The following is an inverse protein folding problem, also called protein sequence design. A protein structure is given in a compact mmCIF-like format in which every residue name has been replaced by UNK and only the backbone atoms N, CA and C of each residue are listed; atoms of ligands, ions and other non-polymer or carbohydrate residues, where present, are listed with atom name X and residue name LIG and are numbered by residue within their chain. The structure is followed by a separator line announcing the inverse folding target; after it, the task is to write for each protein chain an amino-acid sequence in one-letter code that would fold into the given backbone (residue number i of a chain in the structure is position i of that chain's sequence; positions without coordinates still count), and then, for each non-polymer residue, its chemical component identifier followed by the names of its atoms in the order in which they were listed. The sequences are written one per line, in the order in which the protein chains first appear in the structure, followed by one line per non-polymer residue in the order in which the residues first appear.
data_IF_584806653254
#
_entry.id   IF_584806653254
#
_cell.length_a   1.000
_cell.length_b   1.000
_cell.length_c   1.000
_cell.angle_alpha   90.00
_cell.angle_beta   90.00
_cell.angle_gamma   90.00
#
_symmetry.space_group_name_H-M   'P 1'
#
loop_
_entity.id
_entity.type
_entity.pdbx_description
1 polymer ?
#
# COMPACT_ATOMS: atom_id res chain seq x y z
N UNK A 1 24.67 -26.56 -1.30
CA UNK A 1 24.68 -26.93 -0.39
C UNK A 1 23.13 -26.54 0.49
N UNK A 2 21.96 -27.08 0.28
CA UNK A 2 21.33 -28.13 1.04
C UNK A 2 20.87 -27.66 2.58
N UNK A 3 19.50 -26.61 2.80
CA UNK A 3 18.64 -26.22 3.62
C UNK A 3 18.66 -27.32 4.82
N UNK A 4 18.42 -26.96 5.84
CA UNK A 4 17.44 -27.28 7.00
C UNK A 4 17.98 -26.49 7.99
N UNK A 5 16.57 -25.53 8.20
CA UNK A 5 15.19 -25.35 9.17
C UNK A 5 15.53 -26.40 10.43
N UNK A 6 15.79 -25.72 11.33
CA UNK A 6 15.50 -26.65 12.75
C UNK A 6 15.42 -25.23 13.80
N UNK A 7 14.97 -24.52 14.41
CA UNK A 7 14.96 -24.21 15.97
C UNK A 7 13.88 -23.15 16.19
N UNK A 8 12.51 -23.38 15.98
CA UNK A 8 11.55 -22.90 16.10
C UNK A 8 11.26 -22.89 17.89
N UNK A 9 12.19 -24.38 17.95
CA UNK A 9 11.76 -25.02 19.20
C UNK A 9 12.11 -24.00 20.40
N UNK A 10 12.36 -23.24 20.64
CA UNK A 10 13.18 -22.79 22.42
C UNK A 10 12.92 -22.13 22.85
N UNK A 11 11.62 -20.85 22.21
CA UNK A 11 10.73 -19.90 22.79
C UNK A 11 9.33 -20.13 23.35
N UNK A 12 8.74 -21.78 22.78
CA UNK A 12 7.78 -22.21 23.27
C UNK A 12 8.01 -23.01 24.64
N UNK A 13 8.99 -23.63 24.83
CA UNK A 13 9.32 -24.12 25.44
C UNK A 13 9.57 -23.79 27.37
N UNK A 14 9.76 -22.41 27.29
CA UNK A 14 9.82 -21.35 28.05
C UNK A 14 8.40 -20.82 28.67
N UNK A 15 7.38 -21.59 28.18
CA UNK A 15 5.76 -21.00 28.16
C UNK A 15 5.24 -21.70 29.42
N UNK A 16 5.95 -23.01 29.88
CA UNK A 16 5.28 -23.89 30.61
C UNK A 16 6.02 -24.32 31.58
N UNK A 17 6.70 -23.12 32.40
CA UNK A 17 7.06 -23.73 33.77
C UNK A 17 6.76 -21.92 34.23
N UNK A 18 5.93 -21.71 33.93
CA UNK A 18 5.32 -20.75 35.20
C UNK A 18 3.99 -21.67 36.47
N UNK A 19 4.72 -22.35 37.33
CA UNK A 19 3.98 -22.95 38.30
C UNK A 19 3.52 -22.17 39.10
N UNK A 20 2.37 -21.75 39.53
CA UNK A 20 1.22 -21.53 40.79
C UNK A 20 2.50 -21.23 41.83
N UNK A 21 2.52 -19.79 42.26
CA UNK A 21 2.39 -19.22 43.70
C UNK A 21 2.70 -17.88 42.92
N UNK A 22 2.32 -16.85 42.59
CA UNK A 22 2.31 -15.40 42.70
C UNK A 22 1.16 -14.86 43.60
N UNK A 23 1.36 -14.69 44.43
CA UNK A 23 0.72 -13.67 45.44
C UNK A 23 0.38 -12.72 44.70
N UNK A 24 -0.98 -12.02 44.06
CA UNK A 24 -0.67 -10.59 43.21
C UNK A 24 -0.94 -9.44 44.38
N UNK A 25 0.59 -8.92 44.73
CA UNK A 25 0.38 -7.76 45.07
C UNK A 25 1.34 -6.23 43.61
N UNK A 26 0.68 -6.84 42.87
CA UNK A 26 1.22 -5.63 41.80
C UNK A 26 0.72 -4.34 42.33
N UNK A 27 1.99 -3.91 42.41
CA UNK A 27 1.75 -2.41 42.73
C UNK A 27 0.81 -1.48 41.34
N UNK A 28 -0.40 -0.89 42.05
CA UNK A 28 -0.54 0.16 41.53
C UNK A 28 0.24 1.20 40.66
N UNK A 29 1.61 1.28 41.39
CA UNK A 29 2.53 2.37 40.87
C UNK A 29 3.42 1.47 39.35
N UNK A 30 3.07 -0.01 39.83
CA UNK A 30 4.21 -0.35 39.02
C UNK A 30 3.54 -1.06 37.50
N UNK A 31 2.12 -0.92 37.50
CA UNK A 31 1.24 -1.11 36.61
C UNK A 31 1.18 0.32 35.74
N UNK A 32 1.05 1.06 36.51
CA UNK A 32 0.74 2.81 35.85
C UNK A 32 2.16 3.25 35.21
N UNK A 33 3.66 2.59 35.71
CA UNK A 33 4.73 2.70 34.91
C UNK A 33 4.60 1.90 33.65
N UNK A 34 4.09 0.37 33.45
CA UNK A 34 4.20 -0.50 32.68
C UNK A 34 3.34 0.15 31.38
N UNK A 35 2.14 1.02 31.81
CA UNK A 35 1.41 1.52 31.08
C UNK A 35 1.73 2.79 30.22
N UNK A 36 2.71 4.13 31.26
CA UNK A 36 3.60 4.65 30.39
C UNK A 36 4.72 4.19 29.49
N UNK A 37 5.38 3.19 29.65
CA UNK A 37 6.07 2.80 29.12
C UNK A 37 5.61 2.47 27.89
N UNK A 38 4.80 1.74 27.70
CA UNK A 38 4.14 1.06 26.60
C UNK A 38 2.98 2.48 25.43
N UNK A 39 2.94 3.39 26.36
CA UNK A 39 2.39 4.52 25.58
C UNK A 39 3.28 4.78 24.94
N UNK A 40 4.41 5.28 25.76
CA UNK A 40 5.50 6.17 24.66
C UNK A 40 6.48 5.42 23.64
N UNK A 41 6.47 4.24 23.67
CA UNK A 41 6.81 3.30 23.17
C UNK A 41 5.76 3.25 21.84
N UNK A 42 4.16 3.06 21.47
CA UNK A 42 3.02 2.95 20.60
C UNK A 42 3.32 4.56 19.95
N UNK A 43 3.55 5.55 20.13
CA UNK A 43 3.92 6.93 19.61
C UNK A 43 5.29 6.52 18.09
N UNK A 44 5.71 6.03 17.81
CA UNK A 44 6.34 6.05 16.57
C UNK A 44 4.86 5.04 15.74
N UNK A 45 4.70 3.61 16.32
CA UNK A 45 4.09 3.09 15.75
C UNK A 45 2.75 3.75 14.93
N UNK A 46 1.94 4.48 16.01
CA UNK A 46 0.80 5.05 15.59
C UNK A 46 1.27 6.31 14.37
N UNK A 47 2.34 7.12 14.93
CA UNK A 47 3.18 8.01 13.43
C UNK A 47 3.27 6.96 12.52
N UNK A 48 3.69 5.80 12.42
CA UNK A 48 4.07 5.33 11.15
C UNK A 48 2.65 4.77 10.91
N UNK A 49 2.10 4.12 11.63
CA UNK A 49 0.61 3.79 10.69
C UNK A 49 -0.69 5.00 10.19
N UNK A 50 -0.50 5.93 11.09
CA UNK A 50 -1.52 7.30 10.80
C UNK A 50 -0.56 7.53 9.31
N UNK A 51 0.85 7.74 8.87
CA UNK A 51 1.27 8.15 7.96
C UNK A 51 1.03 7.48 6.50
N UNK A 52 1.33 6.06 7.16
CA UNK A 52 0.82 5.00 5.92
C UNK A 52 -0.27 5.42 5.61
N UNK A 53 -1.68 5.26 6.40
CA UNK A 53 -2.73 5.51 5.28
C UNK A 53 -2.88 7.02 5.10
N UNK A 54 -2.58 8.03 5.66
CA UNK A 54 -1.94 9.24 4.39
C UNK A 54 -1.59 9.09 3.12
N UNK A 55 -0.39 8.09 3.17
CA UNK A 55 0.36 7.50 1.68
C UNK A 55 -0.78 6.97 1.05
N UNK A 56 -1.47 6.02 1.48
CA UNK A 56 -2.44 5.25 0.30
C UNK A 56 -3.75 6.01 -0.32
N UNK A 57 -4.49 7.36 1.30
CA UNK A 57 -5.39 7.76 0.36
C UNK A 57 -5.03 9.09 -0.56
N UNK A 58 -3.39 9.60 -0.30
CA UNK A 58 -3.45 10.06 -1.21
C UNK A 58 -2.60 9.31 -3.04
N UNK A 59 -1.96 8.29 -3.02
CA UNK A 59 -2.08 7.78 -3.63
C UNK A 59 -3.28 7.10 -4.45
N UNK A 60 -4.54 6.77 -4.05
CA UNK A 60 -5.62 6.88 -4.22
C UNK A 60 -6.32 7.67 -5.14
N UNK A 61 -6.18 9.29 -4.57
CA UNK A 61 -6.78 9.95 -5.18
C UNK A 61 -5.63 10.42 -6.10
N UNK A 62 -4.55 10.10 -6.07
CA UNK A 62 -3.51 10.57 -7.38
C UNK A 62 -4.22 9.55 -8.78
N UNK A 63 -4.03 7.91 -8.39
CA UNK A 63 -4.51 6.93 -9.11
C UNK A 63 -6.27 7.37 -9.73
N UNK A 64 -6.98 7.84 -9.41
CA UNK A 64 -8.35 7.55 -9.16
C UNK A 64 -8.45 9.50 -10.35
N UNK A 65 -7.51 10.49 -9.56
CA UNK A 65 -7.61 11.05 -11.13
C UNK A 65 -7.39 11.20 -12.63
N UNK A 66 -6.12 10.34 -12.46
CA UNK A 66 -5.79 9.77 -13.78
C UNK A 66 -6.79 9.21 -14.31
N UNK A 67 -7.29 7.73 -13.73
CA UNK A 67 -8.05 7.32 -14.40
C UNK A 67 -9.47 8.29 -14.86
N UNK A 68 -9.37 9.17 -14.16
CA UNK A 68 -10.91 9.85 -14.64
C UNK A 68 -10.64 10.68 -15.78
N UNK A 69 -8.53 10.94 -15.75
CA UNK A 69 -8.41 11.88 -17.21
C UNK A 69 -8.54 10.73 -18.46
N UNK A 70 -7.94 9.89 -18.08
CA UNK A 70 -8.34 8.51 -19.62
C UNK A 70 -9.30 8.23 -19.80
N UNK A 71 -10.14 8.05 -18.79
CA UNK A 71 -11.73 7.73 -19.18
C UNK A 71 -12.47 9.37 -19.96
N UNK A 72 -11.59 10.38 -20.12
CA UNK A 72 -12.28 11.67 -20.65
C UNK A 72 -11.41 11.74 -22.21
N UNK A 73 -10.64 10.98 -22.45
CA UNK A 73 -10.11 10.58 -23.79
C UNK A 73 -10.50 10.40 -24.88
N UNK A 74 -11.64 9.71 -24.82
CA UNK A 74 -12.60 8.97 -25.66
C UNK A 74 -13.65 10.23 -26.25
N UNK A 75 -14.15 11.39 -25.44
CA UNK A 75 -14.42 12.03 -25.44
C UNK A 75 -13.88 13.15 -26.28
N UNK A 76 -12.39 13.47 -25.95
CA UNK A 76 -11.66 14.42 -26.12
C UNK A 76 -11.64 14.40 -27.52
N UNK A 77 -11.23 13.36 -27.80
CA UNK A 77 -11.09 12.84 -29.17
C UNK A 77 -12.10 13.12 -30.55
N UNK A 78 -13.17 12.75 -29.71
CA UNK A 78 -14.22 12.89 -30.67
C UNK A 78 -14.95 14.46 -31.20
N UNK A 79 -14.50 14.92 -30.23
CA UNK A 79 -14.90 16.97 -29.88
C UNK A 79 -13.78 17.64 -31.12
N UNK A 80 -12.35 16.47 -30.35
CA UNK A 80 -11.36 17.87 -30.76
C UNK A 80 -10.38 17.06 -32.02
N UNK A 81 -11.02 15.72 -32.31
CA UNK A 81 -10.10 15.38 -33.46
C UNK A 81 -8.87 14.85 -32.99
N UNK A 82 -7.95 15.11 -31.48
CA UNK A 82 -7.54 15.45 -31.78
C UNK A 82 -6.48 14.03 -31.25
N UNK A 83 -4.94 13.70 -31.50
CA UNK A 83 -4.04 12.89 -31.64
C UNK A 83 -4.53 11.96 -30.43
N UNK A 84 -4.78 11.01 -29.95
CA UNK A 84 -4.84 10.54 -28.43
C UNK A 84 -3.98 10.03 -27.93
N UNK A 85 -2.87 9.38 -28.89
CA UNK A 85 -1.74 9.08 -28.69
C UNK A 85 -0.39 9.87 -27.54
N UNK A 86 -0.51 11.76 -28.35
CA UNK A 86 0.21 12.42 -27.65
C UNK A 86 -0.60 13.24 -26.28
N UNK A 87 -2.52 12.58 -26.08
CA UNK A 87 -3.40 12.83 -25.14
C UNK A 87 -2.80 11.72 -23.84
N UNK A 88 -2.36 10.71 -24.13
CA UNK A 88 -2.16 9.65 -23.51
C UNK A 88 -0.71 10.00 -22.88
N UNK A 89 0.65 10.26 -23.87
CA UNK A 89 1.37 10.70 -23.19
C UNK A 89 1.78 11.59 -22.35
N UNK A 90 0.93 12.59 -22.43
CA UNK A 90 0.51 14.01 -21.66
C UNK A 90 0.41 13.07 -20.10
N UNK A 91 -1.08 12.08 -19.95
CA UNK A 91 -0.99 11.50 -18.94
C UNK A 91 -0.15 11.37 -18.21
N UNK A 92 0.62 9.95 -18.88
CA UNK A 92 1.04 9.29 -18.46
C UNK A 92 2.49 9.94 -17.87
N UNK A 93 3.11 11.33 -18.56
CA UNK A 93 4.07 12.22 -17.86
C UNK A 93 3.58 12.48 -16.18
N UNK A 94 2.34 12.60 -16.47
CA UNK A 94 1.49 13.26 -15.23
C UNK A 94 1.34 12.08 -14.04
N UNK A 95 1.59 10.84 -14.65
CA UNK A 95 1.53 9.72 -14.23
C UNK A 95 2.84 9.41 -12.64
N UNK A 96 3.94 10.13 -13.27
CA UNK A 96 5.33 10.26 -12.45
C UNK A 96 5.39 11.20 -11.87
N UNK A 97 5.21 10.53 -10.35
CA UNK A 97 5.47 11.28 -9.37
C UNK A 97 6.24 10.70 -8.31
N UNK A 98 7.34 11.18 -7.54
CA UNK A 98 7.71 11.19 -6.34
C UNK A 98 8.04 12.19 -5.48
N UNK A 99 7.06 11.61 -4.38
CA UNK A 99 7.26 12.43 -3.20
C UNK A 99 7.49 11.61 -1.90
N UNK A 100 7.28 12.62 -0.38
CA UNK A 100 7.62 12.22 0.57
C UNK A 100 6.62 10.92 1.13
N UNK A 101 5.36 10.70 0.41
CA UNK A 101 4.09 9.65 0.69
C UNK A 101 4.29 8.42 -0.05
N UNK A 102 4.69 8.87 -1.56
CA UNK A 102 4.71 7.60 -2.31
C UNK A 102 5.26 8.11 -3.95
N UNK A 103 5.91 6.93 -4.47
CA UNK A 103 7.10 7.22 -5.29
C UNK A 103 6.00 6.41 -6.48
N UNK A 104 5.53 7.03 -7.77
CA UNK A 104 4.87 6.34 -8.72
C UNK A 104 6.26 6.16 -10.57
N UNK A 105 6.57 5.46 -10.43
CA UNK A 105 7.84 4.82 -11.37
C UNK A 105 6.88 4.41 -12.56
N UNK A 106 7.54 4.62 -13.81
CA UNK A 106 7.43 3.78 -14.90
C UNK A 106 8.28 2.18 -14.82
N UNK A 107 7.73 1.16 -15.24
CA UNK A 107 9.09 -0.26 -15.53
C UNK A 107 9.05 -0.60 -16.71
N UNK A 108 7.95 -0.31 -17.48
CA UNK A 108 7.80 -0.50 -18.65
C UNK A 108 7.40 -0.13 -19.46
N UNK A 109 6.67 -0.32 -20.80
CA UNK A 109 5.67 0.48 -21.91
C UNK A 109 4.51 1.04 -21.32
N UNK A 110 3.84 -0.09 -21.01
CA UNK A 110 2.76 0.21 -20.29
C UNK A 110 2.52 -0.45 -18.75
N UNK A 111 3.78 -0.39 -17.76
CA UNK A 111 3.76 -1.40 -16.68
C UNK A 111 4.13 -0.03 -15.18
N UNK A 112 4.09 0.76 -14.60
CA UNK A 112 3.59 1.32 -13.23
C UNK A 112 3.88 0.69 -12.57
N UNK A 113 5.26 1.02 -11.07
CA UNK A 113 5.17 0.36 -10.15
C UNK A 113 4.70 2.00 -8.96
N UNK A 114 4.04 1.87 -7.99
CA UNK A 114 3.36 2.29 -7.02
C UNK A 114 4.58 2.11 -5.98
N UNK A 115 5.06 2.97 -5.29
CA UNK A 115 5.75 2.18 -4.12
C UNK A 115 5.34 3.11 -2.91
N UNK A 116 5.27 2.28 -1.36
CA UNK A 116 4.45 3.43 -0.49
C UNK A 116 5.28 2.81 0.38
N UNK A 117 6.55 3.66 1.16
CA UNK A 117 7.45 3.02 1.99
C UNK A 117 7.91 1.65 1.41
N UNK A 118 7.98 0.37 2.37
CA UNK A 118 8.63 -1.04 1.85
C UNK A 118 7.64 -1.85 0.95
N UNK A 119 6.53 -1.27 0.81
CA UNK A 119 5.63 -2.08 -0.19
C UNK A 119 5.17 -1.15 -1.64
N UNK A 120 5.14 -1.98 -2.63
CA UNK A 120 4.80 -1.81 -3.79
C UNK A 120 3.58 -2.58 -4.28
N UNK A 121 2.97 -1.49 -5.73
CA UNK A 121 2.08 -2.57 -6.53
C UNK A 121 2.59 -2.27 -7.65
N UNK A 122 2.16 -3.16 -8.43
CA UNK A 122 2.09 -2.78 -10.13
C UNK A 122 0.87 -3.09 -10.90
N UNK A 123 1.19 -1.45 -11.24
CA UNK A 123 -0.15 -0.78 -12.58
C UNK A 123 0.23 -1.50 -13.50
N UNK A 124 -0.71 -1.93 -14.25
CA UNK A 124 -0.99 -2.26 -16.18
C UNK A 124 -1.66 -1.12 -16.50
N UNK A 125 -1.09 -0.28 -17.56
CA UNK A 125 -2.28 0.60 -18.21
C UNK A 125 -2.70 -0.42 -19.87
N UNK A 126 -4.23 -0.73 -20.18
CA UNK A 126 -4.56 -1.46 -20.70
C UNK A 126 -5.60 -0.40 -21.47
N UNK A 127 -5.36 -0.80 -22.91
CA UNK A 127 -6.15 0.05 -24.00
C UNK A 127 -7.21 -1.18 -24.12
N UNK A 128 -8.54 -1.19 -24.32
CA UNK A 128 -9.73 -1.91 -24.35
C UNK A 128 -10.43 -1.08 -25.63
N UNK A 129 -11.13 -2.09 -26.69
CA UNK A 129 -11.63 -1.47 -27.54
C UNK A 129 -12.47 -0.20 -27.43
N UNK A 130 -12.41 0.50 -28.31
CA UNK A 130 -12.68 1.95 -28.45
C UNK A 130 -11.68 3.22 -27.55
N UNK A 131 -10.52 3.03 -27.83
CA UNK A 131 -9.77 3.85 -27.06
C UNK A 131 -10.03 4.09 -26.01
N UNK A 132 -10.41 3.43 -25.21
CA UNK A 132 -10.63 3.42 -23.57
C UNK A 132 -9.38 2.69 -23.03
N UNK A 133 -8.90 3.99 -21.80
CA UNK A 133 -7.77 3.10 -20.89
C UNK A 133 -7.90 3.05 -20.16
N UNK A 134 -7.37 1.91 -19.58
CA UNK A 134 -7.81 1.53 -18.05
C UNK A 134 -6.38 1.58 -17.37
N UNK A 135 -6.23 1.66 -15.77
CA UNK A 135 -5.55 1.42 -15.24
C UNK A 135 -5.97 0.25 -14.37
N UNK A 136 -4.75 -1.11 -14.19
CA UNK A 136 -5.61 -2.55 -13.54
C UNK A 136 -4.12 -2.96 -13.03
N UNK A 137 -4.34 -3.06 -11.45
CA UNK A 137 -3.62 -3.97 -10.79
C UNK A 137 -3.84 -5.42 -10.10
N UNK A 138 -2.55 -6.10 -9.74
CA UNK A 138 -2.87 -7.35 -9.31
C UNK A 138 -4.08 -7.46 -7.53
N UNK A 139 -4.88 -7.85 -7.80
CA UNK A 139 -5.73 -8.01 -6.73
C UNK A 139 -5.20 -8.72 -5.44
N UNK A 140 -4.52 -9.31 -5.74
CA UNK A 140 -3.47 -10.80 -4.71
C UNK A 140 -2.37 -9.37 -3.64
N UNK A 141 -2.61 -8.12 -4.91
CA UNK A 141 -1.35 -7.25 -3.76
C UNK A 141 -2.46 -6.49 -2.62
N UNK A 142 -1.98 -6.56 -1.47
CA UNK A 142 -2.27 -5.49 -0.60
C UNK A 142 -2.70 -3.99 -0.62
N UNK A 143 -1.52 -3.50 -1.22
CA UNK A 143 -1.82 -2.00 -2.38
C UNK A 143 -2.82 -2.06 -3.19
N UNK A 144 -3.39 -2.84 -3.99
CA UNK A 144 -3.97 -2.95 -4.79
C UNK A 144 -5.22 -2.79 -4.37
N UNK A 145 -5.34 -3.63 -3.31
CA UNK A 145 -6.93 -4.17 -2.50
C UNK A 145 -7.55 -2.19 -1.62
N UNK A 146 -5.96 -1.84 -1.18
CA UNK A 146 -6.60 -0.71 -0.48
C UNK A 146 -6.99 0.76 -1.09
N UNK A 147 -6.08 0.54 -2.38
CA UNK A 147 -6.05 1.56 -3.73
C UNK A 147 -7.36 1.20 -3.65
N UNK A 148 -8.13 0.37 -4.81
CA UNK A 148 -9.26 0.44 -5.19
C UNK A 148 -10.63 -0.32 -4.94
N UNK A 149 -10.51 0.06 -3.47
CA UNK A 149 -11.26 -0.89 -2.31
C UNK A 149 -11.92 -2.46 -2.37
N UNK A 150 -10.84 -2.94 -3.43
CA UNK A 150 -11.62 -4.52 -3.72
C UNK A 150 -11.85 -5.49 -2.15
N UNK A 151 -12.69 -6.25 -1.77
CA UNK A 151 -12.48 -7.23 -1.18
C UNK A 151 -11.89 -8.76 -1.70
N UNK A 152 -10.78 -9.30 -1.26
CA UNK A 152 -10.14 -10.34 -1.90
C UNK A 152 -11.46 -11.46 -2.17
N UNK A 153 -11.86 -11.73 -3.05
CA UNK A 153 -12.71 -13.16 -3.22
C UNK A 153 -11.84 -13.98 -3.04
N UNK A 154 -11.96 -14.58 -2.31
CA UNK A 154 -11.21 -16.05 -1.74
C UNK A 154 -11.47 -17.45 -2.69
#
# INVERSE_FOLDING_TARGET
MKILILSENKFITSLRYVNADYKLAFSLFELLVCLFIISILSIPAVNYARSHLIAIEKARLHIRSIQNNLAKLPYKQFISKQDVTKCVDKILKDLVVDNKFFSLKPRGRNQFRLYIGKQYVQFTLNKSDGNRFNLSCNPSQFLCRKIYHRKHLK
#
